data_IF_765073315898
#
_entry.id   IF_765073315898
#
_cell.length_a   1.000
_cell.length_b   1.000
_cell.length_c   1.000
_cell.angle_alpha   90.00
_cell.angle_beta   90.00
_cell.angle_gamma   90.00
#
_symmetry.space_group_name_H-M   'P 1'
#
loop_
_entity.id
_entity.type
_entity.pdbx_description
1 polymer ?
#
# COMPACT_ATOMS: atom_id res chain seq x y z
N UNK A 1 -34.77 -13.70 -26.65
CA UNK A 1 -33.10 -14.03 -26.36
C UNK A 1 -32.40 -12.88 -25.86
N UNK A 2 -32.75 -11.39 -25.77
CA UNK A 2 -32.21 -10.20 -24.66
C UNK A 2 -32.57 -10.39 -23.22
N UNK A 3 -33.37 -11.80 -22.87
CA UNK A 3 -33.36 -12.10 -21.57
C UNK A 3 -32.58 -12.83 -21.15
N UNK A 4 -31.79 -13.61 -22.14
CA UNK A 4 -30.76 -14.84 -21.96
C UNK A 4 -29.39 -14.11 -21.45
N UNK A 5 -29.29 -12.88 -22.50
CA UNK A 5 -28.16 -11.93 -22.00
C UNK A 5 -28.68 -10.94 -21.07
N UNK A 6 -29.48 -10.50 -20.59
CA UNK A 6 -29.67 -10.09 -19.44
C UNK A 6 -28.91 -10.87 -18.21
N UNK A 7 -29.51 -11.60 -18.10
CA UNK A 7 -29.54 -13.12 -17.06
C UNK A 7 -27.62 -12.97 -17.07
N UNK A 8 -27.35 -13.52 -18.31
CA UNK A 8 -25.79 -13.50 -18.25
C UNK A 8 -25.27 -12.22 -17.83
N UNK A 9 -25.63 -10.98 -18.39
CA UNK A 9 -24.89 -10.02 -17.87
C UNK A 9 -24.88 -10.14 -15.65
N UNK A 10 -26.13 -9.76 -15.49
CA UNK A 10 -26.49 -10.20 -13.83
C UNK A 10 -25.19 -11.00 -13.44
N UNK A 11 -25.08 -12.48 -13.67
CA UNK A 11 -24.16 -13.21 -13.35
C UNK A 11 -23.11 -12.90 -13.39
N UNK A 12 -22.44 -12.59 -14.25
CA UNK A 12 -20.73 -11.84 -14.53
C UNK A 12 -20.96 -10.80 -13.82
N UNK A 13 -21.76 -9.62 -13.00
CA UNK A 13 -21.70 -8.99 -12.14
C UNK A 13 -21.68 -9.68 -10.76
N UNK A 14 -22.53 -10.60 -10.27
CA UNK A 14 -22.39 -11.00 -9.11
C UNK A 14 -21.20 -11.69 -8.75
N UNK A 15 -20.52 -12.10 -10.22
CA UNK A 15 -19.47 -13.12 -9.76
C UNK A 15 -18.02 -11.95 -9.64
N UNK A 16 -17.79 -10.66 -10.60
CA UNK A 16 -16.99 -9.68 -10.61
C UNK A 16 -17.00 -9.41 -8.91
N UNK A 17 -18.45 -8.96 -8.47
CA UNK A 17 -18.85 -8.62 -7.24
C UNK A 17 -18.12 -9.31 -5.63
N UNK A 18 -18.51 -11.17 -6.10
CA UNK A 18 -17.99 -11.67 -5.07
C UNK A 18 -16.50 -11.68 -5.36
N UNK A 19 -15.76 -11.83 -6.26
CA UNK A 19 -14.35 -12.09 -6.60
C UNK A 19 -13.96 -10.67 -6.01
N UNK A 20 -14.14 -9.34 -5.94
CA UNK A 20 -13.34 -8.20 -5.90
C UNK A 20 -13.87 -8.13 -3.79
N UNK A 21 -14.60 -8.24 -3.48
CA UNK A 21 -15.28 -8.12 -2.03
C UNK A 21 -14.32 -9.29 -1.85
N UNK A 22 -13.50 -10.41 -2.20
CA UNK A 22 -12.91 -11.52 -1.74
C UNK A 22 -13.56 -12.37 -1.10
N UNK A 23 -14.69 -12.56 -1.51
CA UNK A 23 -15.57 -14.01 -1.27
C UNK A 23 -14.99 -14.81 -1.41
N UNK A 24 -14.56 -15.08 -2.76
CA UNK A 24 -13.83 -16.03 -3.10
C UNK A 24 -12.57 -16.79 -2.45
N UNK A 25 -12.20 -15.80 -1.53
CA UNK A 25 -10.88 -15.88 -0.94
C UNK A 25 -10.99 -17.39 -0.28
N UNK A 26 -11.86 -17.72 0.27
CA UNK A 26 -11.63 -19.17 0.75
C UNK A 26 -11.57 -20.24 -0.20
N UNK A 27 -11.65 -20.15 -1.42
CA UNK A 27 -11.71 -21.18 -2.67
C UNK A 27 -10.22 -20.90 -3.08
N UNK A 28 -9.10 -19.86 -2.74
CA UNK A 28 -7.80 -19.86 -3.55
C UNK A 28 -8.12 -18.92 -4.72
N UNK A 29 -9.41 -18.37 -5.11
CA UNK A 29 -9.44 -17.32 -6.33
C UNK A 29 -8.83 -16.31 -6.02
N UNK A 30 -8.68 -15.77 -4.67
CA UNK A 30 -8.17 -14.29 -4.53
C UNK A 30 -6.92 -13.88 -5.03
N UNK A 31 -6.45 -12.73 -5.55
CA UNK A 31 -5.61 -11.60 -5.78
C UNK A 31 -4.59 -11.97 -4.57
N UNK A 32 -3.74 -12.40 -4.90
CA UNK A 32 -2.35 -12.17 -3.77
C UNK A 32 -2.28 -11.46 -3.18
N UNK A 33 -2.84 -10.82 -1.43
CA UNK A 33 -2.39 -9.39 -0.97
C UNK A 33 -0.94 -9.64 -0.63
N UNK A 34 0.03 -9.27 -1.80
CA UNK A 34 1.22 -9.09 -1.34
C UNK A 34 1.08 -7.91 0.02
N UNK A 35 1.00 -8.07 1.09
CA UNK A 35 1.10 -7.12 2.42
C UNK A 35 3.04 -7.24 2.42
N UNK A 36 2.94 -6.06 2.22
CA UNK A 36 4.62 -5.93 2.82
C UNK A 36 5.21 -5.82 3.77
N UNK A 37 4.71 -6.32 4.70
CA UNK A 37 4.91 -6.63 6.30
C UNK A 37 6.30 -6.41 6.66
N UNK A 38 7.01 -7.30 5.86
CA UNK A 38 8.59 -7.53 5.61
C UNK A 38 9.31 -6.29 5.53
N UNK A 39 8.63 -5.26 4.82
CA UNK A 39 9.18 -4.24 4.70
C UNK A 39 9.64 -3.29 6.28
N UNK A 40 8.04 -3.21 6.67
CA UNK A 40 8.26 -2.51 8.28
C UNK A 40 9.48 -2.82 9.23
N UNK A 41 9.61 -4.82 9.12
CA UNK A 41 11.20 -4.87 10.15
C UNK A 41 12.29 -4.56 9.75
N UNK A 42 12.62 -4.06 8.58
CA UNK A 42 13.52 -3.34 8.04
C UNK A 42 13.91 -2.49 7.38
N UNK A 43 12.63 -1.39 7.97
CA UNK A 43 12.49 -0.20 8.15
C UNK A 43 13.28 0.14 9.14
N UNK A 44 14.70 1.31 8.82
CA UNK A 44 15.54 1.74 10.15
C UNK A 44 14.38 2.73 10.81
N UNK A 45 14.17 2.07 12.03
CA UNK A 45 14.00 2.77 13.15
C UNK A 45 13.49 4.58 12.86
N UNK A 46 12.24 4.46 12.15
CA UNK A 46 11.82 5.21 12.06
C UNK A 46 11.31 6.62 13.03
N UNK A 47 11.46 5.89 14.16
CA UNK A 47 10.96 6.78 15.28
C UNK A 47 12.25 7.48 15.68
N UNK A 48 13.30 7.66 15.17
CA UNK A 48 14.31 8.11 15.31
C UNK A 48 14.33 9.48 14.52
N UNK A 49 13.47 9.48 13.65
CA UNK A 49 13.73 10.85 12.60
C UNK A 49 12.91 12.07 13.00
N UNK A 50 14.10 13.00 13.57
CA UNK A 50 13.31 14.69 13.70
C UNK A 50 13.29 15.28 12.83
N UNK A 51 12.47 15.91 12.75
CA UNK A 51 12.58 17.18 11.65
C UNK A 51 12.49 18.08 12.34
N UNK A 52 13.80 19.01 11.68
CA UNK A 52 15.08 20.56 12.18
C UNK A 52 14.38 21.55 11.38
N UNK A 53 13.34 22.31 12.10
CA UNK A 53 13.14 23.54 11.59
C UNK A 53 14.90 24.18 10.60
N UNK A 54 14.36 25.16 10.12
CA UNK A 54 15.72 25.60 8.77
C UNK A 54 16.73 26.51 9.44
N UNK A 55 16.56 26.87 10.71
CA UNK A 55 17.60 27.38 11.42
C UNK A 55 18.48 26.89 12.02
N UNK A 56 18.22 25.52 12.73
CA UNK A 56 18.89 24.39 13.07
C UNK A 56 19.75 23.92 12.30
N UNK A 57 18.83 23.67 11.32
CA UNK A 57 19.71 22.47 10.41
C UNK A 57 20.93 23.48 9.84
N UNK A 58 20.76 24.79 9.25
CA UNK A 58 21.81 25.81 9.27
C UNK A 58 23.06 25.98 9.84
N UNK A 59 22.70 25.71 11.01
CA UNK A 59 23.80 25.97 12.34
C UNK A 59 24.62 24.30 12.40
N UNK A 60 24.11 22.92 12.59
CA UNK A 60 24.20 22.23 12.36
C UNK A 60 25.23 21.79 10.93
N UNK A 61 24.62 22.27 9.79
CA UNK A 61 25.70 22.57 8.47
C UNK A 61 26.98 22.80 8.85
N UNK A 62 27.29 24.53 9.27
CA UNK A 62 27.97 25.06 9.86
C UNK A 62 29.30 24.73 10.42
N UNK A 63 28.36 24.12 11.84
CA UNK A 63 29.48 23.14 12.38
C UNK A 63 30.26 21.63 12.31
N UNK A 64 29.64 20.90 10.75
CA UNK A 64 30.02 20.12 10.20
C UNK A 64 31.31 20.39 9.56
N UNK A 65 31.15 21.26 9.08
CA UNK A 65 32.39 22.43 8.28
C UNK A 65 33.44 22.28 8.41
N UNK A 66 34.46 21.27 8.00
CA UNK A 66 35.67 20.76 8.32
C UNK A 66 36.67 22.67 8.51
N UNK A 67 37.67 22.91 9.31
CA UNK A 67 38.34 24.21 9.06
C UNK A 67 39.13 24.31 7.19
N UNK A 68 39.69 25.15 6.70
CA UNK A 68 40.22 25.05 5.63
C UNK A 68 41.96 24.48 5.67
#
# INVERSE_FOLDING_TARGET
>A
MSRLLALLLVLLNAGYFAWSHGLLRAFGFSPVLQTETYRLTQQIRPELVRILPANEARALEAAAQPPP
#
